data_IF_250394507268
#
_entry.id   IF_250394507268
#
_cell.length_a   1.000
_cell.length_b   1.000
_cell.length_c   1.000
_cell.angle_alpha   90.00
_cell.angle_beta   90.00
_cell.angle_gamma   90.00
#
_symmetry.space_group_name_H-M   'P 1'
#
loop_
_entity.id
_entity.type
_entity.pdbx_description
1 polymer ?
#
# COMPACT_ATOMS: atom_id res chain seq x y z
N UNK A 1 24.28 10.35 -4.52
CA UNK A 1 22.97 11.22 -4.68
C UNK A 1 22.60 11.16 -3.40
N UNK A 2 21.55 12.15 -3.27
CA UNK A 2 20.94 12.86 -1.66
C UNK A 2 20.68 11.60 -1.42
N UNK A 3 20.08 11.25 0.08
CA UNK A 3 19.45 9.95 0.91
C UNK A 3 17.88 10.87 0.74
N UNK A 4 17.25 10.80 -0.09
CA UNK A 4 16.02 11.15 0.34
C UNK A 4 15.19 9.56 0.24
N UNK A 5 14.78 10.03 1.18
CA UNK A 5 13.28 8.79 1.50
C UNK A 5 12.26 8.93 0.67
N UNK A 6 12.13 7.74 -0.04
CA UNK A 6 11.13 8.38 -1.18
C UNK A 6 9.59 8.50 -0.69
N UNK A 7 8.87 9.52 -1.88
CA UNK A 7 7.74 9.80 -1.26
C UNK A 7 6.40 8.46 -0.79
N UNK A 8 6.19 9.05 0.63
CA UNK A 8 5.05 8.04 1.19
C UNK A 8 4.56 9.43 2.08
N UNK A 9 3.26 8.60 3.04
CA UNK A 9 2.70 9.27 4.34
C UNK A 9 2.27 8.36 5.04
N UNK A 10 3.01 7.82 6.02
CA UNK A 10 2.25 6.58 7.15
C UNK A 10 1.50 7.27 7.34
N UNK A 11 1.30 8.00 8.58
CA UNK A 11 0.20 8.52 8.97
C UNK A 11 -1.29 8.25 8.00
N UNK A 12 -1.42 8.92 6.75
CA UNK A 12 -2.46 8.32 5.93
C UNK A 12 -2.52 6.99 5.54
N UNK A 13 -1.83 5.97 5.25
CA UNK A 13 -1.44 5.08 5.63
C UNK A 13 -2.66 4.19 6.56
N UNK A 14 -1.89 4.66 8.05
CA UNK A 14 -2.50 3.94 8.81
C UNK A 14 -4.26 4.52 8.98
N UNK A 15 -4.31 5.36 8.90
CA UNK A 15 -5.76 6.03 8.71
C UNK A 15 -6.50 5.66 7.87
N UNK A 16 -6.40 5.12 6.83
CA UNK A 16 -7.37 4.28 5.66
C UNK A 16 -7.36 2.88 6.69
N UNK A 17 -6.23 2.20 6.96
CA UNK A 17 -6.40 0.70 7.27
C UNK A 17 -7.55 0.89 8.84
N UNK A 18 -7.38 2.00 9.84
CA UNK A 18 -8.28 1.99 10.84
C UNK A 18 -9.72 2.66 10.49
N UNK A 19 -9.40 2.93 9.84
CA UNK A 19 -10.82 3.08 8.77
C UNK A 19 -11.91 2.44 8.02
N UNK A 20 -10.85 1.66 7.61
CA UNK A 20 -11.49 0.28 7.08
C UNK A 20 -11.88 -0.31 8.00
N UNK A 21 -11.44 -0.51 9.28
CA UNK A 21 -11.75 -1.77 10.49
C UNK A 21 -12.87 -0.65 11.24
N UNK A 22 -13.09 0.49 11.63
CA UNK A 22 -13.76 0.94 11.79
C UNK A 22 -15.29 0.86 11.20
N UNK A 23 -15.22 1.14 9.91
CA UNK A 23 -16.13 1.31 8.66
C UNK A 23 -16.04 0.45 7.52
N UNK A 24 -16.71 -0.80 7.50
CA UNK A 24 -16.35 -1.68 5.91
C UNK A 24 -16.70 -0.65 4.78
N UNK A 25 -17.91 0.24 5.03
CA UNK A 25 -18.22 1.38 3.41
C UNK A 25 -17.01 2.19 3.32
N UNK A 26 -16.05 2.12 3.83
CA UNK A 26 -14.82 3.15 3.65
C UNK A 26 -13.68 2.61 2.72
N UNK A 27 -14.07 0.98 2.80
CA UNK A 27 -13.38 0.07 1.75
C UNK A 27 -13.19 0.37 0.26
N UNK A 28 -15.41 0.03 0.22
CA UNK A 28 -15.70 0.40 -0.93
C UNK A 28 -15.49 1.55 -2.22
N UNK A 29 -15.56 2.57 -1.31
CA UNK A 29 -15.33 4.05 -1.44
C UNK A 29 -14.03 3.89 -2.90
N UNK A 30 -12.72 3.23 -2.10
CA UNK A 30 -11.49 3.18 -2.21
C UNK A 30 -10.67 2.02 -3.38
N UNK A 31 -11.70 1.20 -3.08
CA UNK A 31 -11.61 -0.60 -3.52
C UNK A 31 -11.39 0.16 -4.98
N UNK A 32 -11.88 0.92 -5.74
CA UNK A 32 -12.22 1.14 -7.61
C UNK A 32 -10.59 1.59 -7.66
N UNK A 33 -9.78 2.16 -7.01
CA UNK A 33 -8.33 3.27 -7.54
C UNK A 33 -7.12 2.62 -6.33
N UNK A 34 -7.30 2.11 -4.98
CA UNK A 34 -6.02 2.00 -4.13
C UNK A 34 -6.00 0.38 -4.35
N UNK A 35 -4.79 -0.28 -4.07
CA UNK A 35 -3.92 -1.29 -4.41
C UNK A 35 -3.57 -1.16 -3.44
N UNK A 36 -2.92 -2.53 -2.95
CA UNK A 36 -2.40 -3.19 -1.88
C UNK A 36 -0.82 -2.46 -2.48
N UNK A 37 -0.24 -2.66 -3.55
CA UNK A 37 1.56 -2.25 -4.12
C UNK A 37 1.50 -0.77 -4.00
N UNK A 38 0.20 0.39 -3.22
CA UNK A 38 0.42 1.84 -3.02
C UNK A 38 0.71 2.09 -2.22
N UNK A 39 0.77 1.46 -1.03
CA UNK A 39 1.41 1.36 0.28
C UNK A 39 2.53 1.75 -0.21
N UNK A 40 3.68 2.57 1.13
CA UNK A 40 5.00 2.37 1.14
C UNK A 40 5.44 1.39 2.25
N UNK A 41 4.39 0.80 3.30
CA UNK A 41 5.36 0.19 4.30
C UNK A 41 4.61 -1.22 3.92
N UNK A 42 5.36 -2.16 3.97
CA UNK A 42 5.37 -3.59 3.72
C UNK A 42 3.88 -4.33 4.25
N UNK A 43 4.21 -3.95 6.29
CA UNK A 43 3.22 -4.53 6.48
C UNK A 43 1.92 -3.79 6.33
N UNK A 44 1.52 -2.60 5.94
CA UNK A 44 0.31 -1.76 5.50
C UNK A 44 -0.57 -2.69 4.51
N UNK A 45 0.79 -2.70 3.25
CA UNK A 45 0.82 -3.39 2.15
C UNK A 45 -0.22 -4.69 2.30
N UNK A 46 0.36 -5.76 3.37
CA UNK A 46 -0.16 -7.07 4.00
C UNK A 46 -1.80 -6.97 4.18
N UNK A 47 -1.62 -6.05 5.41
CA UNK A 47 -3.16 -5.78 6.43
C UNK A 47 -4.02 -5.64 4.95
N UNK A 48 -3.82 -4.70 3.91
CA UNK A 48 -4.55 -3.95 2.92
C UNK A 48 -5.08 -4.86 2.43
N UNK A 49 -4.22 -6.29 1.64
CA UNK A 49 -4.61 -6.98 0.80
C UNK A 49 -5.15 -8.03 1.79
N UNK A 50 -5.07 -8.61 3.18
CA UNK A 50 -5.75 -9.41 3.79
C UNK A 50 -7.54 -8.75 4.22
N UNK A 51 -7.35 -7.41 4.29
CA UNK A 51 -9.03 -6.66 4.44
C UNK A 51 -9.74 -7.44 2.79
N UNK A 52 -8.42 -7.18 1.52
CA UNK A 52 -9.50 -7.01 0.03
C UNK A 52 -9.96 -8.09 -0.27
N UNK A 53 -8.75 -9.45 0.49
CA UNK A 53 -9.15 -10.50 0.17
C UNK A 53 -10.37 -11.16 0.90
N UNK A 54 -11.03 -10.46 2.47
CA UNK A 54 -12.08 -10.75 3.43
C UNK A 54 -12.71 -10.21 2.61
N UNK A 55 -12.77 -9.34 2.09
CA UNK A 55 -13.55 -8.49 1.16
C UNK A 55 -14.56 -9.35 0.09
N UNK A 56 -13.44 -9.82 -0.93
CA UNK A 56 -13.87 -10.50 -1.94
C UNK A 56 -14.66 -11.87 -1.17
N UNK A 57 -14.17 -12.56 -0.50
CA UNK A 57 -14.60 -13.60 0.18
C UNK A 57 -16.32 -13.52 0.69
N UNK A 58 -16.60 -12.13 0.64
CA UNK A 58 -17.96 -11.55 1.52
C UNK A 58 -17.80 -11.71 2.99
N UNK A 59 -16.69 -11.92 3.57
CA UNK A 59 -16.50 -12.01 5.27
C UNK A 59 -16.14 -10.99 5.80
N UNK A 60 -16.72 -10.53 7.06
CA UNK A 60 -16.58 -9.41 7.72
C UNK A 60 -14.90 -8.92 8.33
N UNK A 61 -14.91 -7.78 8.13
CA UNK A 61 -13.61 -6.94 7.71
C UNK A 61 -13.73 -6.45 9.39
N UNK A 62 -13.31 -7.18 10.37
CA UNK A 62 -13.28 -6.69 11.98
C UNK A 62 -11.92 -7.31 12.06
N UNK A 63 -11.43 -6.69 13.76
CA UNK A 63 -10.44 -6.93 14.48
C UNK A 63 -10.09 -8.56 14.67
N UNK A 64 -11.35 -9.03 15.20
CA UNK A 64 -11.21 -10.61 15.01
C UNK A 64 -10.85 -11.55 14.14
N UNK A 65 -11.43 -11.24 12.99
CA UNK A 65 -11.93 -11.69 11.49
C UNK A 65 -10.64 -11.63 10.86
N UNK A 66 -9.88 -10.65 11.16
CA UNK A 66 -8.39 -10.07 10.18
C UNK A 66 -7.22 -10.89 10.96
N UNK A 67 -7.47 -10.61 12.50
CA UNK A 67 -6.26 -11.11 12.64
C UNK A 67 -6.51 -12.87 12.69
N UNK A 68 -7.63 -13.47 12.73
CA UNK A 68 -7.23 -14.73 12.18
C UNK A 68 -6.90 -15.22 10.94
N UNK A 69 -7.55 -14.10 9.93
CA UNK A 69 -6.94 -14.45 8.71
C UNK A 69 -5.47 -14.25 8.47
N UNK A 70 -4.92 -13.11 9.19
CA UNK A 70 -3.42 -13.00 9.38
C UNK A 70 -2.88 -14.28 10.00
N UNK A 71 -2.98 -14.60 10.73
CA UNK A 71 -2.67 -16.02 11.21
C UNK A 71 -2.36 -17.06 10.79
N UNK A 72 -3.62 -17.44 10.07
CA UNK A 72 -3.62 -18.35 9.17
C UNK A 72 -2.84 -18.62 7.97
N UNK A 73 -3.00 -17.19 6.96
CA UNK A 73 -1.54 -17.20 6.06
C UNK A 73 -0.18 -16.97 7.04
N UNK A 74 -0.26 -16.91 8.21
CA UNK A 74 0.99 -16.92 9.02
C UNK A 74 1.77 -15.47 8.46
N UNK A 75 0.93 -14.24 8.35
CA UNK A 75 1.37 -13.35 8.31
C UNK A 75 1.40 -12.20 9.82
N UNK A 76 0.39 -12.32 10.45
CA UNK A 76 0.21 -11.85 11.48
C UNK A 76 1.34 -10.99 12.22
N UNK A 77 2.73 -12.24 12.24
CA UNK A 77 3.81 -11.86 13.15
C UNK A 77 4.86 -10.54 12.31
N UNK A 78 4.48 -10.61 10.98
CA UNK A 78 4.93 -9.83 9.81
C UNK A 78 4.18 -8.31 10.19
N UNK A 79 3.49 -8.55 10.50
CA UNK A 79 2.51 -7.38 10.48
C UNK A 79 2.35 -6.48 12.09
N UNK A 80 3.15 -6.97 12.80
CA UNK A 80 3.38 -6.59 14.12
C UNK A 80 2.21 -7.00 15.20
N UNK A 81 1.93 -8.36 14.88
CA UNK A 81 0.45 -8.78 15.65
C UNK A 81 -0.71 -8.18 15.88
N UNK A 82 -1.24 -8.65 16.89
CA UNK A 82 -2.71 -8.53 17.35
C UNK A 82 -2.71 -6.92 18.15
N UNK A 83 -1.63 -6.71 18.34
CA UNK A 83 -1.42 -5.32 19.31
C UNK A 83 -1.20 -4.14 17.92
N UNK A 84 -0.86 -4.16 16.68
CA UNK A 84 -0.47 -3.64 15.90
C UNK A 84 -1.70 -2.84 14.96
N UNK A 85 -2.56 -4.19 14.83
CA UNK A 85 -4.35 -4.30 14.44
C UNK A 85 -5.28 -3.00 15.32
N UNK A 86 -5.25 -3.15 16.58
CA UNK A 86 -5.37 -2.78 17.62
C UNK A 86 -4.96 -0.81 17.78
N UNK A 87 -3.65 -1.11 17.70
CA UNK A 87 -3.16 0.23 17.65
C UNK A 87 -3.66 1.21 16.27
N UNK A 88 -4.26 0.73 15.28
CA UNK A 88 -4.97 1.12 13.78
C UNK A 88 -6.06 1.56 14.11
N UNK A 89 -6.86 0.72 14.54
CA UNK A 89 -7.96 1.41 14.96
C UNK A 89 -8.09 2.16 15.92
N UNK A 90 -7.24 2.60 17.11
CA UNK A 90 -7.24 3.48 17.96
C UNK A 90 -7.01 5.23 17.14
N UNK A 91 -5.34 4.78 15.71
CA UNK A 91 -4.94 5.63 15.50
C UNK A 91 -6.53 6.74 14.63
N UNK A 92 -7.42 6.29 14.32
CA UNK A 92 -8.28 6.97 13.68
C UNK A 92 -9.75 7.63 14.71
N UNK A 93 -10.24 8.34 14.65
CA UNK A 93 -11.74 8.51 15.59
C UNK A 93 -12.72 8.37 14.13
N UNK A 94 -12.16 8.74 12.81
CA UNK A 94 -13.36 8.70 11.86
C UNK A 94 -13.10 8.10 10.73
N UNK A 95 -14.13 7.16 9.76
CA UNK A 95 -13.65 6.81 8.62
C UNK A 95 -14.04 7.83 7.56
N UNK A 96 -14.76 8.99 7.52
CA UNK A 96 -15.12 10.05 7.04
C UNK A 96 -14.18 10.42 5.94
N UNK A 97 -12.42 10.82 6.53
CA UNK A 97 -12.05 10.68 5.68
C UNK A 97 -11.12 9.72 4.91
N UNK A 98 -11.65 8.65 5.13
CA UNK A 98 -10.81 7.69 4.13
C UNK A 98 -10.63 7.89 2.50
N UNK A 99 -11.34 8.33 1.90
CA UNK A 99 -11.24 8.71 0.59
C UNK A 99 -9.85 9.53 0.19
N UNK A 100 -10.14 10.54 1.21
CA UNK A 100 -8.65 11.24 0.91
C UNK A 100 -7.61 10.99 1.70
N UNK A 101 -7.40 10.09 2.13
CA UNK A 101 -6.23 9.63 2.86
C UNK A 101 -5.61 8.23 1.45
N UNK A 102 -6.77 7.91 1.05
CA UNK A 102 -6.29 7.38 0.21
C UNK A 102 -5.71 7.58 -1.23
N UNK A 103 -6.57 8.59 -1.32
CA UNK A 103 -6.01 9.85 -2.85
C UNK A 103 -4.60 10.30 -2.41
N UNK A 104 -4.27 10.26 -1.72
CA UNK A 104 -3.08 10.71 -0.75
C UNK A 104 -1.56 9.52 -1.02
N UNK A 105 -2.56 8.64 -0.54
CA UNK A 105 -1.62 6.92 -0.58
C UNK A 105 -0.79 6.94 -2.00
N UNK A 106 -2.51 6.90 -2.99
CA UNK A 106 -2.37 6.69 -4.24
C UNK A 106 -1.01 7.52 -5.16
N UNK A 107 -0.89 9.13 -4.99
CA UNK A 107 -0.53 10.42 -5.10
C UNK A 107 1.62 9.54 -4.72
N UNK A 108 1.52 9.57 -3.77
CA UNK A 108 3.09 9.09 -3.32
C UNK A 108 3.07 7.67 -4.16
N UNK A 109 2.45 6.74 -4.02
CA UNK A 109 2.68 5.67 -4.46
C UNK A 109 2.89 6.44 -6.53
N UNK A 110 2.44 6.99 -6.86
CA UNK A 110 2.91 7.30 -8.26
C UNK A 110 4.07 7.70 -8.39
N UNK A 111 4.39 8.58 -7.72
CA UNK A 111 5.47 9.16 -7.36
C UNK A 111 6.77 8.85 -6.91
N UNK A 112 6.50 7.49 -6.49
CA UNK A 112 7.56 6.32 -6.63
C UNK A 112 7.69 5.70 -7.39
N UNK A 113 6.55 5.61 -8.23
CA UNK A 113 7.09 5.08 -9.81
C UNK A 113 7.75 5.48 -10.43
N UNK A 114 7.37 6.51 -10.74
CA UNK A 114 8.45 7.70 -11.12
C UNK A 114 9.92 7.58 -11.10
N UNK A 115 9.73 7.62 -9.72
CA UNK A 115 11.08 7.78 -9.41
C UNK A 115 11.90 6.22 -9.74
N UNK A 116 11.72 5.46 -9.81
CA UNK A 116 11.63 3.91 -10.06
C UNK A 116 11.74 3.46 -11.75
N UNK A 117 10.93 4.37 -12.26
CA UNK A 117 11.01 4.35 -13.80
C UNK A 117 12.10 5.54 -14.50
N UNK A 118 12.75 6.27 -13.41
CA UNK A 118 13.99 7.16 -13.88
C UNK A 118 15.16 6.34 -13.85
N UNK A 119 14.99 5.95 -12.45
CA UNK A 119 16.33 5.02 -11.79
C UNK A 119 16.64 3.80 -13.18
N UNK A 120 15.61 3.02 -13.43
CA UNK A 120 15.75 1.96 -14.64
C UNK A 120 16.00 2.83 -15.86
N UNK A 121 15.73 3.84 -16.35
CA UNK A 121 15.99 4.52 -17.32
C UNK A 121 17.36 4.77 -17.41
N UNK A 122 18.18 5.13 -15.99
CA UNK A 122 19.52 5.87 -15.93
C UNK A 122 20.29 4.44 -15.75
N UNK A 123 19.95 3.62 -15.82
CA UNK A 123 20.58 1.71 -15.53
C UNK A 123 21.01 1.86 -16.62
N UNK A 124 19.76 1.58 -17.47
CA UNK A 124 19.78 0.84 -18.81
C UNK A 124 20.72 1.75 -19.93
N UNK A 125 20.82 3.29 -19.53
CA UNK A 125 21.73 3.80 -19.91
C UNK A 125 23.30 3.91 -20.07
N UNK A 126 23.50 3.51 -18.74
CA UNK A 126 24.69 2.92 -18.29
C UNK A 126 25.67 2.20 -19.32
N UNK A 127 24.19 0.49 -19.81
CA UNK A 127 24.56 -0.51 -20.09
C UNK A 127 25.14 -0.22 -21.76
N UNK A 128 26.53 -0.67 -20.99
CA UNK A 128 27.46 -0.19 -22.88
C UNK A 128 27.24 -1.40 -23.44
N UNK A 129 26.87 -2.93 -22.79
CA UNK A 129 26.82 -3.94 -23.62
C UNK A 129 25.49 -3.72 -24.82
N UNK A 130 24.64 -3.10 -24.45
CA UNK A 130 23.29 -3.36 -25.36
C UNK A 130 23.24 -2.32 -26.33
N UNK A 131 22.88 -2.46 -27.73
CA UNK A 131 23.07 -1.15 -28.41
C UNK A 131 22.16 -0.55 -28.13
N UNK A 132 22.88 1.42 -28.37
CA UNK A 132 22.03 2.20 -27.92
C UNK A 132 20.39 1.89 -28.24
N UNK A 133 20.13 1.65 -29.76
CA UNK A 133 18.52 1.14 -30.48
C UNK A 133 17.75 0.77 -29.45
N UNK A 134 18.52 -0.20 -28.78
CA UNK A 134 17.46 -1.38 -27.27
C UNK A 134 17.20 -0.20 -26.51
N UNK A 135 18.17 0.03 -25.96
CA UNK A 135 18.18 0.58 -24.64
C UNK A 135 16.44 2.27 -24.75
N UNK A 136 16.87 2.85 -25.86
CA UNK A 136 16.37 3.38 -26.37
C UNK A 136 14.46 3.18 -26.43
N UNK A 137 14.54 2.28 -26.96
CA UNK A 137 13.47 1.25 -27.73
C UNK A 137 12.71 0.88 -25.74
N UNK A 138 13.48 -0.13 -25.12
CA UNK A 138 13.22 -0.45 -23.77
C UNK A 138 12.71 1.09 -22.50
N UNK A 139 12.88 2.14 -22.39
CA UNK A 139 13.36 3.37 -21.82
C UNK A 139 11.62 3.87 -22.25
N UNK A 140 11.17 3.84 -23.32
CA UNK A 140 9.82 4.37 -24.02
C UNK A 140 8.74 3.69 -23.66
N UNK A 141 8.64 2.06 -23.40
CA UNK A 141 8.07 1.14 -22.65
C UNK A 141 7.57 1.10 -21.48
#
# INVERSE_FOLDING_TARGET
MSQRIPPQNIDAEKSILGAILLDRDALVKVLSFLRPEHFYERRHEVIYKAMSDLFMASISIDQLTLTDYLQKQKMLQEVGGRSYIVELIEAVPTSAHAEQYAKTIKEKSLRRSLISAAASITDLAFDEEKPTSDVVNQAQH
#
